data_IF_624927215656
#
_entry.id   IF_624927215656
#
_cell.length_a   1.000
_cell.length_b   1.000
_cell.length_c   1.000
_cell.angle_alpha   90.00
_cell.angle_beta   90.00
_cell.angle_gamma   90.00
#
_symmetry.space_group_name_H-M   'P 1'
#
loop_
_entity.id
_entity.type
_entity.pdbx_description
1 polymer ?
#
# COMPACT_ATOMS: atom_id res chain seq x y z
N UNK A 1 6.92 1.44 59.84
CA UNK A 1 6.30 0.38 60.49
C UNK A 1 6.47 -0.78 59.21
N UNK A 2 7.10 -1.78 58.25
CA UNK A 2 7.40 -2.15 57.25
C UNK A 2 6.52 -3.84 57.68
N UNK A 3 5.66 -4.33 57.17
CA UNK A 3 5.58 -5.95 57.30
C UNK A 3 6.22 -6.37 56.39
N UNK A 4 7.37 -7.03 56.68
CA UNK A 4 7.70 -8.42 55.61
C UNK A 4 6.87 -9.18 55.77
N UNK A 5 6.28 -10.24 54.83
CA UNK A 5 5.69 -11.44 54.89
C UNK A 5 6.31 -12.73 54.41
N UNK A 6 6.82 -13.59 55.32
CA UNK A 6 7.15 -14.57 54.64
C UNK A 6 6.35 -15.71 54.58
N UNK A 7 6.52 -16.43 53.42
CA UNK A 7 6.21 -17.46 53.03
C UNK A 7 6.66 -18.78 52.67
N UNK A 8 7.15 -19.66 53.80
CA UNK A 8 7.28 -21.18 53.77
C UNK A 8 6.53 -21.91 53.62
N UNK A 9 6.16 -22.73 52.69
CA UNK A 9 5.13 -23.41 52.61
C UNK A 9 5.88 -24.89 51.58
N UNK A 10 4.98 -25.83 51.99
CA UNK A 10 5.87 -27.35 51.93
C UNK A 10 5.73 -27.72 50.50
N UNK A 11 6.82 -28.69 49.97
CA UNK A 11 7.03 -29.24 48.72
C UNK A 11 6.09 -30.34 48.67
N UNK A 12 5.37 -30.30 47.68
CA UNK A 12 4.67 -31.40 47.55
C UNK A 12 4.75 -32.46 46.27
N UNK A 13 5.82 -33.06 45.93
CA UNK A 13 5.57 -33.83 45.36
C UNK A 13 4.80 -34.64 44.31
N UNK A 14 4.09 -33.96 42.96
CA UNK A 14 3.06 -34.60 41.91
C UNK A 14 4.06 -35.23 40.68
N UNK A 15 3.95 -36.28 40.69
CA UNK A 15 4.20 -37.06 39.31
C UNK A 15 3.23 -36.58 38.64
N UNK A 16 3.89 -36.48 37.34
CA UNK A 16 2.65 -36.07 36.16
C UNK A 16 2.98 -37.52 35.23
N UNK A 17 1.68 -37.88 34.81
CA UNK A 17 1.61 -39.62 33.65
C UNK A 17 2.34 -38.54 32.35
N UNK A 18 2.83 -39.17 32.03
CA UNK A 18 3.39 -39.46 31.08
C UNK A 18 2.29 -38.94 29.48
N UNK A 19 2.71 -38.11 28.53
CA UNK A 19 1.86 -37.61 27.55
C UNK A 19 2.13 -38.69 26.71
N UNK A 20 1.10 -39.01 25.74
CA UNK A 20 1.75 -39.90 24.63
C UNK A 20 2.18 -39.06 23.70
N UNK A 21 3.33 -39.89 22.68
CA UNK A 21 4.19 -39.58 22.19
C UNK A 21 3.36 -39.68 20.59
N UNK A 22 3.36 -37.97 19.80
CA UNK A 22 3.09 -38.14 19.12
C UNK A 22 4.70 -38.17 17.67
N UNK A 23 3.69 -38.91 16.82
CA UNK A 23 4.63 -39.21 15.85
C UNK A 23 5.02 -37.80 15.00
N UNK A 24 6.14 -37.56 14.64
CA UNK A 24 7.09 -36.96 13.70
C UNK A 24 5.86 -36.70 12.73
N UNK A 25 5.94 -35.28 12.33
CA UNK A 25 5.39 -35.26 10.87
C UNK A 25 6.31 -35.44 10.17
N UNK A 26 6.53 -35.68 9.03
CA UNK A 26 7.32 -35.51 8.01
C UNK A 26 8.16 -34.10 7.69
N UNK A 27 9.22 -33.56 7.65
CA UNK A 27 9.71 -32.59 7.30
C UNK A 27 9.64 -32.72 5.82
N UNK A 28 8.78 -31.29 5.32
CA UNK A 28 8.69 -31.15 4.02
C UNK A 28 10.10 -30.27 3.37
N UNK A 29 10.78 -30.48 2.67
CA UNK A 29 12.03 -29.62 2.16
C UNK A 29 11.34 -28.68 1.80
N UNK A 30 11.69 -27.14 2.62
CA UNK A 30 12.25 -25.81 1.74
C UNK A 30 12.18 -25.76 0.08
N UNK A 31 11.23 -25.63 -0.01
CA UNK A 31 10.84 -25.34 -1.80
C UNK A 31 11.29 -23.92 -1.87
N UNK A 32 11.97 -23.95 -2.99
CA UNK A 32 12.75 -22.13 -2.45
C UNK A 32 11.60 -21.18 -3.21
N UNK A 33 11.37 -20.50 -2.85
CA UNK A 33 10.27 -19.24 -3.13
C UNK A 33 10.63 -18.66 -4.53
N UNK A 34 10.66 -19.29 -6.14
CA UNK A 34 10.22 -19.21 -7.08
C UNK A 34 8.83 -18.59 -7.63
N UNK A 35 8.60 -17.35 -6.86
CA UNK A 35 7.55 -16.77 -7.46
C UNK A 35 8.09 -15.42 -8.23
N UNK A 36 8.57 -15.75 -8.98
CA UNK A 36 9.41 -14.84 -10.45
C UNK A 36 9.41 -14.47 -11.43
N UNK A 37 7.92 -14.99 -11.59
CA UNK A 37 6.97 -15.28 -13.20
C UNK A 37 5.74 -14.78 -13.30
N UNK A 38 5.50 -13.36 -13.42
CA UNK A 38 4.07 -13.26 -13.79
C UNK A 38 3.49 -14.33 -14.75
N UNK A 39 2.45 -14.81 -14.14
CA UNK A 39 1.74 -15.56 -15.17
C UNK A 39 1.01 -14.93 -16.77
N UNK A 40 1.95 -15.14 -17.98
CA UNK A 40 1.93 -14.67 -19.40
C UNK A 40 1.02 -15.39 -19.61
N UNK A 41 -0.34 -15.31 -19.84
CA UNK A 41 -1.16 -16.42 -21.10
C UNK A 41 -0.60 -16.07 -22.13
N UNK A 42 0.10 -16.92 -22.75
CA UNK A 42 0.77 -17.10 -24.25
C UNK A 42 -0.21 -16.51 -25.74
N UNK A 43 -1.43 -16.79 -25.45
CA UNK A 43 -2.46 -17.39 -26.37
C UNK A 43 -3.43 -15.62 -26.74
N UNK A 44 -2.66 -14.50 -26.26
CA UNK A 44 -3.42 -12.98 -26.53
C UNK A 44 -2.31 -11.98 -27.11
N UNK A 45 -1.86 -11.49 -27.87
CA UNK A 45 -0.80 -10.76 -28.31
C UNK A 45 -1.30 -9.30 -28.01
N UNK A 46 -2.58 -9.01 -27.33
CA UNK A 46 -2.88 -7.77 -26.94
C UNK A 46 -3.15 -7.19 -25.35
N UNK A 47 -3.07 -8.42 -24.97
CA UNK A 47 -3.06 -8.10 -22.82
C UNK A 47 -2.10 -7.21 -22.48
N UNK A 48 -2.62 -6.09 -22.53
CA UNK A 48 -1.71 -4.70 -22.00
C UNK A 48 -1.47 -5.00 -20.31
N UNK A 49 -0.39 -4.92 -20.24
CA UNK A 49 0.51 -5.21 -18.91
C UNK A 49 -0.05 -3.75 -17.99
N UNK A 50 -0.48 -3.79 -16.85
CA UNK A 50 -0.49 -2.66 -15.77
C UNK A 50 -1.49 -1.54 -16.77
N UNK A 51 -2.84 -2.07 -17.34
CA UNK A 51 -3.61 -0.97 -17.77
C UNK A 51 -2.86 0.11 -19.15
N UNK A 52 -1.79 -0.14 -19.56
CA UNK A 52 -0.74 0.74 -20.50
C UNK A 52 -1.07 -0.20 -21.46
N UNK A 53 -1.06 0.15 -22.99
CA UNK A 53 -0.85 -0.35 -24.41
C UNK A 53 0.44 0.17 -24.50
N UNK A 54 1.14 -1.39 -25.77
CA UNK A 54 2.23 -1.55 -26.42
C UNK A 54 2.89 -0.49 -26.40
N UNK A 55 2.40 0.70 -26.45
CA UNK A 55 3.59 2.08 -26.94
C UNK A 55 3.57 2.64 -25.50
N UNK A 56 2.65 2.85 -24.86
CA UNK A 56 2.97 3.46 -23.29
C UNK A 56 3.94 2.38 -22.61
N UNK A 57 4.01 1.07 -22.55
CA UNK A 57 5.12 0.09 -22.09
C UNK A 57 6.61 0.36 -22.85
N UNK A 58 6.29 0.60 -24.15
CA UNK A 58 7.76 1.14 -24.77
C UNK A 58 8.36 2.62 -24.38
N UNK A 59 7.76 3.41 -24.38
CA UNK A 59 7.75 4.96 -23.59
C UNK A 59 6.78 5.45 -22.89
N UNK A 60 6.78 5.46 -21.29
CA UNK A 60 5.97 5.76 -20.51
C UNK A 60 5.83 7.49 -20.52
N UNK A 61 6.34 7.98 -21.31
CA UNK A 61 5.95 9.62 -21.84
C UNK A 61 5.23 9.61 -23.17
N UNK A 62 5.00 8.59 -23.73
CA UNK A 62 3.69 8.50 -23.90
C UNK A 62 2.09 8.35 -23.64
N UNK A 63 2.44 8.25 -21.97
CA UNK A 63 1.29 7.81 -21.23
C UNK A 63 0.55 9.26 -21.30
N UNK A 64 -1.01 9.16 -21.74
CA UNK A 64 -1.67 10.42 -21.63
C UNK A 64 -2.50 10.42 -19.63
N UNK A 65 -2.47 11.04 -18.84
CA UNK A 65 -3.64 11.47 -18.17
C UNK A 65 -4.17 12.67 -18.25
N UNK A 66 -5.41 12.99 -17.57
CA UNK A 66 -6.16 13.77 -17.83
C UNK A 66 -6.95 14.56 -16.05
N UNK A 67 -6.16 15.65 -15.22
CA UNK A 67 -6.81 15.91 -13.98
C UNK A 67 -8.08 16.67 -14.07
N UNK A 68 -9.54 16.15 -14.45
CA UNK A 68 -10.47 17.18 -14.95
C UNK A 68 -10.93 18.07 -13.41
N UNK A 69 -10.80 17.41 -12.20
CA UNK A 69 -10.98 18.10 -10.62
C UNK A 69 -10.31 18.58 -10.57
N UNK A 70 -9.54 19.67 -9.78
CA UNK A 70 -8.61 20.30 -9.59
C UNK A 70 -9.01 20.83 -7.95
N UNK A 71 -10.13 21.18 -8.00
CA UNK A 71 -10.61 21.62 -6.68
C UNK A 71 -10.43 20.47 -5.52
N UNK A 72 -10.81 19.63 -5.39
CA UNK A 72 -10.04 18.54 -4.30
C UNK A 72 -8.72 17.48 -4.71
N UNK A 73 -8.17 17.27 -3.44
CA UNK A 73 -6.91 16.63 -3.34
C UNK A 73 -7.00 15.66 -4.03
N UNK A 74 -5.91 15.13 -4.24
CA UNK A 74 -5.42 13.99 -5.17
C UNK A 74 -4.36 13.08 -3.45
N UNK A 75 -4.77 12.01 -3.42
CA UNK A 75 -3.89 11.06 -2.73
C UNK A 75 -3.65 10.25 -3.75
N UNK A 76 -2.22 10.20 -3.76
CA UNK A 76 -1.18 9.40 -4.40
C UNK A 76 -0.93 8.15 -3.72
N UNK A 77 -1.00 7.18 -4.51
CA UNK A 77 0.14 5.91 -4.47
C UNK A 77 1.42 5.67 -4.43
N UNK A 78 2.08 5.92 -3.83
CA UNK A 78 3.49 6.11 -4.19
C UNK A 78 4.35 4.72 -3.67
N UNK A 79 4.93 4.22 -4.55
CA UNK A 79 6.11 2.98 -4.23
C UNK A 79 6.39 2.24 -5.41
N UNK A 80 7.47 1.01 -5.15
CA UNK A 80 7.79 0.11 -6.66
C UNK A 80 6.47 -1.05 -6.77
N UNK A 81 6.83 -1.73 -7.79
CA UNK A 81 6.15 -2.49 -8.08
C UNK A 81 5.93 -3.73 -7.32
N UNK A 82 5.21 -4.44 -7.15
CA UNK A 82 4.84 -5.14 -5.43
C UNK A 82 4.64 -4.88 -3.97
N UNK A 83 4.57 -3.53 -4.10
CA UNK A 83 4.61 -2.72 -2.66
C UNK A 83 3.11 -2.66 -2.07
N UNK A 84 1.97 -3.34 -2.57
CA UNK A 84 0.86 -3.46 -2.76
C UNK A 84 -0.12 -1.80 -2.77
N UNK A 85 0.24 -1.55 -3.58
CA UNK A 85 -0.81 -0.32 -4.20
C UNK A 85 -2.30 -0.33 -4.43
N UNK A 86 -2.15 -1.12 -4.82
CA UNK A 86 -3.40 -1.81 -6.02
C UNK A 86 -4.49 -2.44 -4.58
N UNK A 87 -3.71 -3.69 -4.06
CA UNK A 87 -4.20 -4.01 -2.91
C UNK A 87 -4.56 -2.59 -1.70
N UNK A 88 -3.81 -1.76 -1.46
CA UNK A 88 -4.40 -0.69 -0.30
C UNK A 88 -5.55 -0.10 -0.98
N UNK A 89 -5.71 0.42 -2.57
CA UNK A 89 -6.67 1.36 -3.01
C UNK A 89 -7.63 0.06 -3.12
N UNK A 90 -7.97 -1.10 -3.46
CA UNK A 90 -9.21 -1.87 -3.17
C UNK A 90 -9.81 -2.12 -1.53
N UNK A 91 -8.82 -2.24 -0.64
CA UNK A 91 -9.17 -2.36 0.75
C UNK A 91 -9.53 -1.40 0.86
N UNK A 92 -9.21 0.46 0.58
CA UNK A 92 -9.68 1.08 0.86
C UNK A 92 -10.83 1.22 0.63
N UNK A 93 -10.97 1.17 -0.60
CA UNK A 93 -12.66 1.43 -1.51
C UNK A 93 -13.37 0.60 -0.72
N UNK A 94 -13.08 -0.88 -0.34
CA UNK A 94 -14.35 -1.69 0.43
C UNK A 94 -14.70 -1.10 1.59
N UNK A 95 -13.41 -0.77 2.23
CA UNK A 95 -14.15 -0.12 3.70
C UNK A 95 -14.73 1.43 3.67
N UNK A 96 -13.99 2.14 2.42
CA UNK A 96 -15.34 3.63 2.45
C UNK A 96 -16.66 2.95 1.86
N UNK A 97 -16.50 1.82 0.98
CA UNK A 97 -18.16 1.74 0.74
C UNK A 97 -18.93 1.03 2.07
N UNK A 98 -18.54 0.17 2.74
CA UNK A 98 -19.09 -0.08 3.81
C UNK A 98 -19.68 0.51 4.54
N UNK A 99 -18.74 2.22 4.89
CA UNK A 99 -19.00 3.45 5.79
C UNK A 99 -20.07 4.20 4.97
N UNK A 100 -20.55 4.02 3.84
CA UNK A 100 -21.63 4.82 3.31
C UNK A 100 -20.93 6.05 2.07
N UNK A 101 -19.65 5.75 2.32
CA UNK A 101 -18.64 6.48 1.24
C UNK A 101 -19.45 6.02 -0.50
N UNK A 102 -19.43 7.12 -1.39
CA UNK A 102 -19.25 6.27 -2.68
C UNK A 102 -18.00 5.98 -3.37
N UNK A 103 -17.25 5.51 -3.98
CA UNK A 103 -16.18 5.61 -4.88
C UNK A 103 -16.20 4.93 -5.79
N UNK A 104 -15.59 5.51 -6.97
CA UNK A 104 -16.31 5.39 -8.20
C UNK A 104 -14.66 6.04 -9.50
N UNK A 105 -14.64 5.02 -10.15
CA UNK A 105 -13.09 5.58 -11.30
C UNK A 105 -13.88 6.87 -11.89
N UNK A 106 -13.22 7.57 -12.10
CA UNK A 106 -12.91 9.03 -13.18
C UNK A 106 -12.47 8.73 -14.31
N UNK A 107 -13.43 8.43 -15.27
CA UNK A 107 -13.57 7.95 -16.90
C UNK A 107 -12.56 8.93 -17.68
N UNK A 108 -12.55 10.39 -17.36
CA UNK A 108 -12.09 11.32 -17.84
C UNK A 108 -10.68 11.07 -17.43
N UNK A 109 -10.20 10.15 -16.65
CA UNK A 109 -8.46 10.06 -16.38
C UNK A 109 -7.50 9.93 -17.05
N UNK A 110 -8.68 8.94 -18.41
CA UNK A 110 -7.62 8.61 -19.42
C UNK A 110 -8.22 9.23 -21.06
N UNK A 111 -7.61 8.94 -21.72
CA UNK A 111 -8.24 9.45 -23.28
C UNK A 111 -9.14 8.75 -22.91
N UNK A 112 -10.67 8.76 -24.36
CA UNK A 112 -11.79 7.73 -24.10
C UNK A 112 -11.55 6.81 -25.71
N UNK A 113 -10.99 7.44 -26.17
CA UNK A 113 -10.34 6.24 -27.17
C UNK A 113 -9.57 5.27 -26.61
N UNK A 114 -9.27 5.00 -24.80
CA UNK A 114 -8.81 4.07 -24.24
C UNK A 114 -9.65 2.73 -24.08
N UNK A 115 -10.33 1.71 -24.97
CA UNK A 115 -11.30 0.89 -24.27
C UNK A 115 -10.76 -0.07 -23.35
N UNK A 116 -9.41 -0.09 -22.82
CA UNK A 116 -9.17 -1.18 -21.51
C UNK A 116 -9.59 -0.77 -20.85
N UNK A 117 -8.86 1.09 -20.15
CA UNK A 117 -9.80 1.38 -19.22
C UNK A 117 -10.73 1.64 -19.05
N UNK A 118 -11.72 2.12 -20.36
CA UNK A 118 -13.10 2.18 -20.43
C UNK A 118 -13.87 0.99 -19.57
N UNK A 119 -13.34 -0.29 -20.07
CA UNK A 119 -13.52 -1.73 -19.10
C UNK A 119 -13.49 -2.19 -18.03
N UNK A 120 -12.21 -1.46 -17.40
CA UNK A 120 -11.87 -1.11 -15.87
C UNK A 120 -13.09 -0.44 -15.47
N UNK A 121 -13.22 0.78 -15.67
CA UNK A 121 -14.12 1.82 -15.33
C UNK A 121 -15.89 0.98 -14.88
N UNK A 122 -15.86 -0.06 -16.18
CA UNK A 122 -17.10 -0.61 -15.89
C UNK A 122 -17.53 -1.77 -14.80
N UNK A 123 -16.06 -3.17 -14.73
CA UNK A 123 -15.97 -3.57 -14.01
C UNK A 123 -15.88 -3.48 -12.62
N UNK A 124 -15.27 -1.79 -12.39
CA UNK A 124 -14.64 -1.95 -11.25
C UNK A 124 -14.85 -2.33 -9.88
N UNK A 125 -16.20 -2.14 -9.86
CA UNK A 125 -17.02 -2.60 -8.56
C UNK A 125 -17.08 -4.36 -8.49
N UNK A 126 -17.46 -4.99 -9.54
CA UNK A 126 -17.37 -6.35 -9.28
C UNK A 126 -15.43 -6.68 -9.08
N UNK A 127 -14.81 -6.31 -9.93
CA UNK A 127 -13.11 -6.41 -9.62
C UNK A 127 -12.55 -5.90 -8.06
N UNK A 128 -13.51 -5.19 -7.74
CA UNK A 128 -13.00 -4.62 -5.96
C UNK A 128 -13.92 -5.30 -4.89
N UNK A 129 -14.89 -6.37 -5.07
CA UNK A 129 -15.20 -7.12 -4.53
C UNK A 129 -15.03 -8.74 -4.52
N UNK A 130 -14.04 -9.05 -5.70
CA UNK A 130 -13.94 -10.26 -6.13
C UNK A 130 -12.92 -10.87 -5.20
N UNK A 131 -13.11 -12.41 -5.01
CA UNK A 131 -12.51 -12.85 -3.81
C UNK A 131 -11.16 -13.58 -4.60
N UNK A 132 -10.88 -13.24 -5.66
CA UNK A 132 -9.65 -13.31 -6.51
C UNK A 132 -8.91 -12.33 -6.44
N UNK A 133 -7.85 -12.23 -5.48
CA UNK A 133 -6.71 -11.41 -6.19
C UNK A 133 -5.91 -10.85 -6.86
N UNK A 134 -5.58 -11.85 -7.71
CA UNK A 134 -5.19 -11.34 -9.04
C UNK A 134 -6.09 -11.08 -10.39
N UNK A 135 -6.95 -10.92 -10.21
CA UNK A 135 -7.89 -10.86 -11.28
C UNK A 135 -7.85 -9.02 -10.40
N UNK A 136 -8.20 -8.54 -9.12
CA UNK A 136 -8.03 -7.17 -8.77
C UNK A 136 -7.02 -6.45 -8.93
N UNK A 137 -5.79 -7.25 -8.77
CA UNK A 137 -4.72 -6.77 -8.76
C UNK A 137 -4.25 -6.16 -10.25
N UNK A 138 -4.22 -7.54 -11.79
CA UNK A 138 -3.79 -6.79 -12.89
C UNK A 138 -5.00 -6.05 -13.18
N UNK A 139 -6.07 -5.97 -13.17
CA UNK A 139 -6.99 -5.22 -13.72
C UNK A 139 -7.06 -3.51 -13.23
N UNK A 140 -6.73 -3.45 -12.13
CA UNK A 140 -6.95 -2.29 -11.18
C UNK A 140 -5.61 -1.08 -11.35
N UNK A 141 -5.15 -1.57 -12.09
CA UNK A 141 -3.27 -0.98 -11.98
C UNK A 141 -3.06 0.24 -12.48
N UNK A 142 -3.84 0.88 -12.94
CA UNK A 142 -3.57 2.34 -13.20
C UNK A 142 -4.74 3.14 -13.38
N UNK A 143 -5.46 3.27 -12.12
CA UNK A 143 -6.69 3.76 -12.00
C UNK A 143 -6.58 5.09 -11.14
N UNK A 144 -7.57 6.14 -11.15
CA UNK A 144 -8.46 7.47 -10.43
C UNK A 144 -9.37 7.19 -10.37
N UNK A 145 -9.52 6.87 -8.96
CA UNK A 145 -10.87 6.85 -8.14
C UNK A 145 -11.55 8.01 -7.71
N UNK A 146 -12.55 9.15 -7.50
CA UNK A 146 -13.31 9.91 -6.88
C UNK A 146 -13.71 8.70 -5.53
N UNK A 147 -13.98 9.80 -4.54
CA UNK A 147 -14.46 9.17 -3.33
C UNK A 147 -15.16 10.67 -2.93
N UNK A 148 -16.63 10.20 -2.77
CA UNK A 148 -17.83 11.16 -2.47
C UNK A 148 -18.52 10.60 -0.83
N UNK A 149 -19.10 11.81 -0.64
CA UNK A 149 -19.67 11.28 1.08
C UNK A 149 -21.13 11.17 0.69
N UNK A 150 -21.74 10.42 1.57
CA UNK A 150 -23.40 10.44 1.73
C UNK A 150 -24.06 11.45 1.28
N UNK A 151 -23.86 12.77 0.75
CA UNK A 151 -24.72 13.91 0.29
C UNK A 151 -24.04 13.84 -1.12
N UNK A 152 -23.11 13.28 -1.63
CA UNK A 152 -22.20 13.26 -2.90
C UNK A 152 -21.59 14.15 -3.70
N UNK A 153 -20.83 14.73 -2.27
CA UNK A 153 -20.12 16.05 -2.52
C UNK A 153 -18.80 15.14 -2.41
N UNK A 154 -18.15 15.50 -3.73
CA UNK A 154 -16.20 14.92 -3.92
C UNK A 154 -15.46 15.02 -2.45
N UNK A 155 -14.91 14.41 -1.88
CA UNK A 155 -13.92 14.58 -0.93
C UNK A 155 -12.14 15.22 -1.39
N UNK A 156 -11.74 13.39 -2.39
CA UNK A 156 -10.86 13.46 -2.95
C UNK A 156 -10.76 12.47 -4.17
N UNK A 157 -9.59 12.48 -4.44
CA UNK A 157 -9.74 11.40 -5.76
C UNK A 157 -8.64 10.54 -4.97
N UNK A 158 -8.19 9.31 -5.71
CA UNK A 158 -6.90 8.34 -4.91
C UNK A 158 -6.85 7.86 -6.38
N UNK A 159 -5.18 8.38 -6.74
CA UNK A 159 -4.63 7.36 -8.05
C UNK A 159 -3.44 6.13 -7.63
N UNK A 160 -3.70 5.31 -8.16
CA UNK A 160 -3.16 4.36 -8.28
C UNK A 160 -2.38 4.39 -9.22
N UNK A 161 -0.93 3.98 -9.76
CA UNK A 161 0.02 4.07 -11.14
C UNK A 161 0.65 2.89 -10.63
N UNK A 162 1.66 3.03 -12.12
CA UNK A 162 2.18 1.69 -11.96
C UNK A 162 3.97 1.92 -11.14
N UNK A 163 4.13 1.12 -10.58
CA UNK A 163 5.35 1.42 -9.71
C UNK A 163 7.01 1.53 -10.25
N UNK A 164 7.03 0.71 -11.35
CA UNK A 164 8.37 1.02 -11.70
C UNK A 164 8.56 2.13 -12.14
N UNK A 165 7.14 3.23 -12.64
CA UNK A 165 7.25 4.51 -12.89
C UNK A 165 7.52 5.60 -11.79
N UNK A 166 7.20 5.30 -10.41
CA UNK A 166 7.56 5.73 -9.30
C UNK A 166 9.61 5.45 -8.94
N UNK A 167 9.32 4.24 -9.22
CA UNK A 167 10.79 3.71 -8.23
C UNK A 167 10.73 2.21 -9.34
N UNK A 168 11.86 2.52 -9.83
CA UNK A 168 12.70 0.99 -10.75
C UNK A 168 13.96 1.21 -10.37
N UNK A 169 14.37 0.02 -9.27
CA UNK A 169 15.71 -0.43 -8.81
C UNK A 169 17.21 -0.28 -10.09
N UNK A 170 17.00 -1.22 -11.61
CA UNK A 170 17.66 -1.20 -12.72
C UNK A 170 17.62 0.47 -13.09
N UNK A 171 16.40 1.37 -12.50
CA UNK A 171 17.22 2.52 -13.26
C UNK A 171 17.04 3.60 -12.06
N UNK A 172 17.13 4.10 -11.06
CA UNK A 172 17.31 4.76 -9.82
C UNK A 172 17.26 5.63 -10.04
N UNK A 173 17.71 6.59 -11.16
CA UNK A 173 18.39 8.15 -11.60
C UNK A 173 17.20 8.27 -12.26
N UNK A 174 16.36 7.71 -13.62
CA UNK A 174 15.74 8.16 -14.22
C UNK A 174 14.58 8.70 -13.76
N UNK A 175 14.57 9.97 -14.92
CA UNK A 175 13.44 11.00 -14.80
C UNK A 175 12.10 10.59 -14.68
N UNK A 176 11.27 11.34 -13.48
CA UNK A 176 9.81 10.81 -13.62
C UNK A 176 9.13 11.12 -15.18
N UNK A 177 8.50 10.27 -15.56
CA UNK A 177 7.57 10.09 -17.06
C UNK A 177 6.60 11.47 -16.75
N UNK A 178 6.48 11.64 -18.29
CA UNK A 178 5.43 13.17 -18.72
C UNK A 178 4.15 13.45 -18.17
N UNK A 179 3.61 12.04 -17.29
CA UNK A 179 1.91 11.89 -16.73
C UNK A 179 2.57 12.55 -15.08
N UNK A 180 3.50 11.65 -14.46
CA UNK A 180 3.88 11.38 -13.34
C UNK A 180 4.17 13.08 -13.01
N UNK A 181 4.91 14.02 -13.47
CA UNK A 181 5.02 15.10 -13.90
C UNK A 181 3.53 15.90 -14.44
N UNK A 182 2.86 15.51 -15.02
CA UNK A 182 1.88 16.50 -15.36
C UNK A 182 0.78 16.54 -13.50
N UNK A 183 0.41 14.83 -12.75
CA UNK A 183 0.50 14.81 -11.24
C UNK A 183 1.07 15.74 -10.49
N UNK A 184 2.43 16.12 -10.27
CA UNK A 184 3.05 16.92 -9.65
C UNK A 184 2.54 18.20 -9.78
N UNK A 185 2.35 18.53 -11.32
CA UNK A 185 2.31 19.95 -11.52
C UNK A 185 0.70 20.66 -11.75
N UNK A 186 -0.15 19.53 -11.34
CA UNK A 186 -2.05 19.98 -11.53
C UNK A 186 -1.82 21.20 -10.19
N UNK A 187 -3.19 21.73 -10.28
CA UNK A 187 -3.60 22.48 -9.09
C UNK A 187 -3.80 21.61 -7.70
N UNK A 188 -4.11 20.56 -7.69
CA UNK A 188 -4.82 19.87 -6.45
C UNK A 188 -3.43 20.05 -5.66
N UNK A 189 -3.96 19.98 -4.25
CA UNK A 189 -3.12 19.42 -3.32
C UNK A 189 -3.26 18.52 -3.06
N UNK A 190 -1.44 17.53 -3.27
CA UNK A 190 -1.39 15.71 -3.17
C UNK A 190 -0.94 15.55 -1.33
N UNK A 191 -1.45 14.35 -1.15
CA UNK A 191 -1.52 14.05 -0.41
C UNK A 191 -0.30 12.24 -0.78
N UNK A 192 0.60 12.66 -0.71
CA UNK A 192 2.05 11.64 -1.20
C UNK A 192 1.68 11.00 0.34
N UNK A 193 1.02 9.25 -0.77
CA UNK A 193 1.25 7.75 0.40
C UNK A 193 2.56 7.15 0.25
N UNK A 194 3.61 7.45 0.67
CA UNK A 194 4.89 6.47 0.29
C UNK A 194 4.78 5.26 1.34
N UNK A 195 4.97 3.92 -0.11
CA UNK A 195 4.72 2.76 0.67
C UNK A 195 6.54 2.16 0.90
N UNK A 196 5.96 1.87 2.35
CA UNK A 196 7.29 1.19 3.03
C UNK A 196 6.90 -0.13 3.60
N UNK A 197 7.88 -1.29 3.82
CA UNK A 197 7.19 -2.79 4.07
C UNK A 197 8.40 -3.21 4.46
N UNK A 198 8.06 -4.28 5.42
CA UNK A 198 9.17 -4.91 6.28
C UNK A 198 9.79 -5.70 5.85
N UNK A 199 9.52 -6.57 4.65
CA UNK A 199 10.09 -7.79 3.47
C UNK A 199 10.92 -7.07 2.48
N UNK A 200 11.21 -5.61 2.33
CA UNK A 200 11.79 -5.60 1.26
C UNK A 200 13.38 -5.42 1.24
N UNK A 201 14.06 -6.67 0.65
CA UNK A 201 15.24 -7.04 1.15
C UNK A 201 16.24 -6.37 0.58
N UNK A 202 16.35 -6.12 -0.09
CA UNK A 202 17.81 -5.41 -0.94
C UNK A 202 17.71 -4.00 -0.41
N UNK A 203 19.12 -4.27 0.37
CA UNK A 203 19.59 -2.37 0.70
C UNK A 203 19.82 -1.23 -0.36
N UNK A 204 20.24 -2.13 -1.77
CA UNK A 204 20.82 -1.12 -2.39
C UNK A 204 19.28 0.03 -3.02
N UNK A 205 18.78 -1.49 -3.00
CA UNK A 205 16.88 -0.60 -3.59
C UNK A 205 16.17 0.11 -2.86
N UNK A 206 16.29 0.02 -1.41
CA UNK A 206 16.11 0.92 -0.26
C UNK A 206 16.25 2.43 -0.41
N UNK A 207 17.88 2.15 -0.85
CA UNK A 207 18.83 3.35 -0.61
C UNK A 207 18.28 4.07 -2.01
N UNK A 208 18.22 3.83 -2.79
CA UNK A 208 17.93 3.88 -4.05
C UNK A 208 16.28 4.43 -3.89
N UNK A 209 15.38 4.18 -3.49
CA UNK A 209 14.01 4.59 -3.35
C UNK A 209 14.04 5.82 -2.28
N UNK A 210 14.91 5.97 -1.52
CA UNK A 210 15.11 7.06 -0.40
C UNK A 210 15.53 8.64 -1.06
N UNK A 211 16.61 7.93 -2.26
CA UNK A 211 16.88 8.94 -3.15
C UNK A 211 15.83 9.57 -4.06
N UNK A 212 15.23 8.33 -4.59
CA UNK A 212 14.04 9.06 -5.52
C UNK A 212 12.86 9.67 -4.69
N UNK A 213 12.34 9.35 -3.11
CA UNK A 213 11.30 10.30 -2.75
C UNK A 213 12.08 11.67 -2.30
N UNK A 214 13.56 12.19 -2.09
CA UNK A 214 14.07 13.04 -1.49
C UNK A 214 13.91 13.48 -2.74
N UNK A 215 14.40 12.86 -3.89
CA UNK A 215 13.84 14.16 -5.62
C UNK A 215 12.39 14.27 -5.39
N UNK A 216 11.26 13.37 -5.73
CA UNK A 216 10.04 13.84 -5.00
C UNK A 216 9.44 15.24 -4.34
N UNK A 217 10.25 14.98 -3.50
CA UNK A 217 10.25 15.99 -1.81
C UNK A 217 10.31 17.38 -2.67
N UNK A 218 11.10 17.75 -3.58
CA UNK A 218 11.97 19.24 -3.66
C UNK A 218 11.34 19.21 -4.73
N UNK A 219 9.99 18.38 -5.36
CA UNK A 219 9.10 19.14 -6.39
C UNK A 219 7.63 19.12 -5.85
N UNK A 220 7.62 18.88 -4.59
CA UNK A 220 6.14 18.83 -3.97
C UNK A 220 5.82 20.28 -3.68
N UNK A 221 4.55 21.16 -3.56
CA UNK A 221 4.62 22.11 -2.95
C UNK A 221 4.18 22.40 -1.41
N UNK A 222 4.27 23.81 -0.83
CA UNK A 222 3.89 23.59 0.36
C UNK A 222 3.42 23.16 1.04
N UNK A 223 2.05 23.66 0.17
CA UNK A 223 0.47 22.65 0.67
C UNK A 223 0.32 20.91 0.85
N UNK A 224 1.08 20.16 -0.05
CA UNK A 224 1.05 19.09 0.14
C UNK A 224 1.78 18.29 0.88
N UNK A 225 1.03 17.02 0.79
CA UNK A 225 1.52 16.53 2.47
C UNK A 225 1.65 15.08 2.30
N UNK A 226 2.86 14.17 3.28
CA UNK A 226 3.21 13.17 3.22
C UNK A 226 2.64 12.18 4.66
N UNK A 227 2.48 10.79 3.89
CA UNK A 227 2.28 9.78 5.11
C UNK A 227 2.50 8.65 4.69
N UNK A 228 3.60 7.70 5.33
CA UNK A 228 4.54 6.83 5.12
C UNK A 228 3.43 5.92 5.57
N UNK A 229 3.31 4.87 4.56
CA UNK A 229 2.38 3.85 4.88
C UNK A 229 3.43 2.07 5.09
N UNK A 230 3.76 2.05 6.61
CA UNK A 230 4.31 0.91 6.65
C UNK A 230 3.33 -0.55 5.94
N UNK A 231 3.51 -0.94 5.06
CA UNK A 231 2.04 -1.42 4.82
C UNK A 231 2.59 -3.43 4.79
N UNK A 232 1.67 -4.19 4.81
CA UNK A 232 2.11 -5.65 5.19
C UNK A 232 2.71 -5.57 6.65
N UNK A 233 1.86 -4.93 7.17
CA UNK A 233 2.71 -4.58 8.91
C UNK A 233 2.64 -6.40 9.79
N UNK A 234 1.49 -7.05 9.29
CA UNK A 234 0.97 -8.61 9.40
C UNK A 234 2.20 -9.48 9.15
N UNK A 235 3.28 -9.02 8.49
CA UNK A 235 4.85 -9.65 8.13
C UNK A 235 5.82 -9.59 9.67
N UNK A 236 5.44 -8.52 10.21
CA UNK A 236 6.32 -7.75 11.10
C UNK A 236 6.22 -8.31 12.27
N UNK A 237 7.14 -7.97 13.19
CA UNK A 237 6.83 -8.70 14.88
C UNK A 237 6.30 -7.61 15.55
N UNK A 238 5.70 -6.59 14.67
CA UNK A 238 5.07 -5.23 15.60
C UNK A 238 3.87 -5.20 15.79
N UNK A 239 3.05 -6.23 15.35
CA UNK A 239 1.57 -6.58 15.36
C UNK A 239 1.65 -7.14 17.41
N UNK A 240 0.82 -6.18 18.07
CA UNK A 240 0.37 -6.78 19.49
C UNK A 240 -0.76 -7.61 19.64
N UNK A 241 -1.58 -6.90 18.75
CA UNK A 241 -2.98 -7.54 18.62
C UNK A 241 -3.99 -6.62 17.44
N UNK A 242 -4.58 -7.31 16.90
CA UNK A 242 -5.39 -6.93 15.80
C UNK A 242 -6.00 -5.99 15.66
N UNK A 243 -5.31 -5.19 14.75
CA UNK A 243 -5.55 -3.33 14.47
C UNK A 243 -4.18 -2.31 15.62
N UNK A 244 -3.62 -3.42 16.39
CA UNK A 244 -2.81 -2.71 17.34
C UNK A 244 -1.62 -2.98 17.02
N UNK A 245 -0.44 -1.99 17.01
CA UNK A 245 0.39 -1.98 16.53
C UNK A 245 1.97 -1.29 17.66
N UNK A 246 2.93 -1.63 18.06
CA UNK A 246 4.06 -1.15 18.25
C UNK A 246 4.78 -0.31 17.43
N UNK A 247 4.03 1.29 17.26
CA UNK A 247 4.71 2.12 16.51
C UNK A 247 5.97 3.09 16.84
N UNK A 248 6.71 3.06 17.82
CA UNK A 248 8.02 2.72 18.18
C UNK A 248 9.00 1.54 17.48
N UNK A 249 8.44 0.50 17.77
CA UNK A 249 9.03 -0.74 16.40
C UNK A 249 8.87 -0.39 15.38
N UNK A 250 8.08 -0.12 14.62
CA UNK A 250 8.17 0.36 13.29
C UNK A 250 8.40 1.48 12.88
N UNK A 251 8.67 2.94 13.86
CA UNK A 251 9.30 3.44 13.85
C UNK A 251 10.53 3.48 13.33
N UNK A 252 11.57 2.88 14.31
CA UNK A 252 13.21 2.35 14.82
C UNK A 252 13.05 1.31 13.22
N UNK A 253 12.50 0.57 12.94
CA UNK A 253 12.69 -0.12 11.90
C UNK A 253 12.71 0.38 10.34
N UNK A 254 11.71 0.98 9.99
CA UNK A 254 11.85 1.90 8.88
C UNK A 254 12.78 3.14 8.87
N UNK A 255 13.40 3.57 10.16
CA UNK A 255 14.70 4.70 10.12
C UNK A 255 16.42 3.39 9.83
N UNK A 256 15.78 2.03 10.16
CA UNK A 256 17.04 1.54 9.60
C UNK A 256 17.19 0.89 8.82
N UNK A 257 15.84 0.34 8.12
CA UNK A 257 15.61 -0.49 6.77
C UNK A 257 15.99 0.85 5.66
N UNK A 258 15.91 2.03 5.87
CA UNK A 258 15.64 2.93 5.41
C UNK A 258 16.04 4.33 5.49
N UNK A 259 17.29 4.25 5.67
CA UNK A 259 18.44 5.35 6.39
C UNK A 259 17.96 6.74 5.66
N UNK A 260 17.68 7.58 6.43
CA UNK A 260 17.64 9.16 6.06
C UNK A 260 16.27 9.42 5.45
N UNK A 261 14.92 8.63 5.99
CA UNK A 261 13.66 8.35 4.51
C UNK A 261 13.15 9.43 5.03
N UNK A 262 13.09 10.00 6.52
CA UNK A 262 12.39 10.83 7.13
C UNK A 262 13.15 12.73 7.08
N UNK A 263 14.34 12.34 6.68
CA UNK A 263 15.35 13.49 6.75
C UNK A 263 14.78 14.89 5.80
N UNK A 264 13.99 15.05 4.49
CA UNK A 264 13.17 15.75 4.00
C UNK A 264 12.02 16.26 4.79
N UNK A 265 11.28 15.94 6.06
CA UNK A 265 10.10 16.12 6.38
C UNK A 265 10.06 16.57 7.85
N UNK A 266 11.87 16.76 8.35
CA UNK A 266 11.97 17.49 9.62
C UNK A 266 11.37 18.80 9.30
N UNK A 267 10.95 18.89 10.71
CA UNK A 267 10.19 20.15 10.82
C UNK A 267 11.29 21.06 11.84
N UNK A 268 11.49 21.92 10.61
CA UNK A 268 12.24 23.29 11.01
C UNK A 268 11.83 24.26 11.68
N UNK A 269 10.15 24.64 12.00
CA UNK A 269 9.68 25.60 12.39
C UNK A 269 10.32 25.69 14.12
N UNK A 270 11.05 26.37 14.66
CA UNK A 270 11.29 26.60 15.92
C UNK A 270 10.11 26.53 17.12
N UNK A 271 9.33 27.07 16.78
CA UNK A 271 8.06 26.96 17.53
C UNK A 271 7.33 24.93 17.70
N UNK A 272 6.82 24.67 16.60
CA UNK A 272 6.63 23.23 16.81
C UNK A 272 7.37 22.22 16.67
N UNK A 273 8.56 21.76 16.33
CA UNK A 273 9.70 21.15 16.17
C UNK A 273 9.68 20.42 17.65
N UNK A 274 9.79 21.13 18.48
CA UNK A 274 9.69 20.51 20.03
C UNK A 274 8.26 18.80 20.23
N UNK A 275 7.62 19.31 19.33
CA UNK A 275 5.47 18.71 19.67
C UNK A 275 5.90 18.12 18.26
N UNK A 276 6.37 18.37 16.99
CA UNK A 276 6.46 17.53 16.12
C UNK A 276 7.53 17.44 15.37
N UNK A 277 8.17 16.42 15.36
CA UNK A 277 9.46 16.02 14.99
C UNK A 277 9.79 16.45 13.53
N UNK A 278 8.48 15.51 12.33
CA UNK A 278 8.22 15.40 10.85
C UNK A 278 7.05 15.83 10.63
N UNK A 279 7.35 16.49 9.81
CA UNK A 279 5.82 17.06 8.86
C UNK A 279 4.94 16.14 8.06
N UNK A 280 5.77 14.75 8.84
CA UNK A 280 4.52 13.76 8.31
C UNK A 280 4.14 12.70 8.78
N UNK A 281 3.02 11.97 8.36
CA UNK A 281 2.82 10.83 9.59
C UNK A 281 3.24 9.58 9.19
N UNK A 282 3.41 8.24 10.16
CA UNK A 282 3.72 7.14 10.01
C UNK A 282 2.65 6.32 10.31
N UNK A 283 1.75 5.23 9.75
CA UNK A 283 0.87 4.43 9.92
C UNK A 283 1.02 2.95 9.62
N UNK A 284 0.29 1.93 9.93
CA UNK A 284 0.75 0.51 9.91
C UNK A 284 -0.66 0.56 9.15
N UNK A 285 -0.29 -0.54 8.19
CA UNK A 285 -1.36 -1.02 7.19
C UNK A 285 -0.96 -1.98 7.14
N UNK A 286 -2.10 -3.04 6.70
CA UNK A 286 -2.26 -4.59 6.47
C UNK A 286 -3.35 -4.72 5.65
N UNK A 287 -3.26 -5.43 4.22
CA UNK A 287 -4.52 -5.68 3.21
C UNK A 287 -5.23 -6.23 3.96
N UNK A 288 -4.60 -7.30 4.29
CA UNK A 288 -5.52 -8.79 4.45
C UNK A 288 -4.58 -9.54 3.98
N UNK A 289 -5.42 -11.22 4.21
CA UNK A 289 -4.86 -12.30 4.09
C UNK A 289 -5.30 -12.61 2.82
N UNK A 290 -3.83 -13.90 2.36
CA UNK A 290 -4.36 -14.17 1.15
C UNK A 290 -3.99 -16.01 1.92
N UNK A 291 -4.71 -16.96 0.33
CA UNK A 291 -4.83 -18.04 0.72
C UNK A 291 -4.82 -18.75 -0.92
N UNK A 292 -4.26 -19.86 -0.87
CA UNK A 292 -4.30 -20.67 -2.06
C UNK A 292 -5.23 -21.27 -2.15
N UNK A 293 -6.23 -21.54 -3.69
CA UNK A 293 -7.08 -22.38 -3.27
C UNK A 293 -6.92 -22.79 -4.75
N UNK A 294 -7.53 -24.39 -5.00
CA UNK A 294 -7.31 -25.12 -6.57
C UNK A 294 -9.17 -25.16 -7.16
N UNK A 295 -9.41 -24.57 -8.17
CA UNK A 295 -10.46 -25.34 -8.81
C UNK A 295 -10.41 -27.06 -9.14
N UNK A 296 -11.82 -27.24 -9.15
CA UNK A 296 -11.38 -28.77 -10.10
C UNK A 296 -10.96 -28.70 -10.24
N UNK A 297 -10.59 -28.10 -11.89
CA UNK A 297 -9.80 -28.75 -12.87
C UNK A 297 -8.24 -28.56 -12.76
N UNK A 298 -7.65 -28.25 -11.25
CA UNK A 298 -6.69 -28.33 -10.70
C UNK A 298 -5.61 -26.70 -10.53
N UNK A 299 -6.47 -26.19 -11.32
CA UNK A 299 -5.73 -24.66 -11.24
C UNK A 299 -6.07 -23.96 -9.90
N UNK A 300 -4.81 -23.21 -9.55
CA UNK A 300 -4.61 -22.77 -8.42
C UNK A 300 -4.96 -21.36 -8.41
N UNK A 301 -4.96 -20.61 -7.67
CA UNK A 301 -5.59 -19.01 -7.65
C UNK A 301 -5.07 -18.83 -6.21
N UNK A 302 -4.87 -17.49 -5.61
CA UNK A 302 -5.06 -16.65 -4.70
C UNK A 302 -6.37 -16.46 -4.10
N UNK A 303 -6.87 -16.99 -3.43
CA UNK A 303 -8.24 -15.89 -2.43
C UNK A 303 -7.67 -14.58 -1.83
N UNK A 304 -8.32 -13.66 -1.71
CA UNK A 304 -7.98 -12.71 -0.59
C UNK A 304 -9.22 -12.59 0.73
N UNK A 305 -8.68 -12.35 1.28
CA UNK A 305 -9.80 -12.29 2.33
C UNK A 305 -9.12 -11.18 3.60
N UNK A 306 -10.27 -10.01 3.34
CA UNK A 306 -10.14 -8.69 3.83
C UNK A 306 -9.66 -8.69 5.40
N UNK A 307 -8.59 -8.12 6.17
CA UNK A 307 -8.16 -7.64 7.35
C UNK A 307 -9.15 -7.23 8.26
N UNK A 308 -8.51 -6.86 9.78
CA UNK A 308 -9.37 -5.73 10.26
C UNK A 308 -9.22 -4.52 9.69
N UNK A 309 -10.61 -4.07 10.65
CA UNK A 309 -11.05 -2.56 10.01
C UNK A 309 -10.32 -1.53 10.19
N UNK A 310 -9.61 -1.53 11.65
CA UNK A 310 -8.76 -0.38 12.11
C UNK A 310 -7.34 0.39 11.72
N UNK A 311 -7.43 -0.97 10.56
CA UNK A 311 -6.28 -0.36 9.75
C UNK A 311 -6.54 0.67 8.22
N UNK A 312 -7.54 0.16 7.28
CA UNK A 312 -8.27 1.48 6.62
C UNK A 312 -9.04 2.63 7.35
N UNK A 313 -9.42 2.81 8.55
CA UNK A 313 -10.27 3.28 9.34
C UNK A 313 -8.59 4.25 9.82
N UNK A 314 -7.73 4.09 10.23
CA UNK A 314 -6.96 4.90 10.85
C UNK A 314 -6.52 5.46 9.52
N UNK A 315 -5.75 5.06 8.38
CA UNK A 315 -5.47 5.73 6.83
C UNK A 315 -6.72 6.84 6.74
N UNK A 316 -8.03 6.66 6.70
CA UNK A 316 -8.39 7.06 6.34
C UNK A 316 -8.79 8.88 7.15
N UNK A 317 -9.25 8.76 8.75
CA UNK A 317 -8.80 9.32 9.68
C UNK A 317 -7.20 10.28 9.05
N UNK A 318 -6.25 9.64 9.23
CA UNK A 318 -5.35 10.46 8.78
C UNK A 318 -5.21 11.63 7.57
N UNK A 319 -5.98 10.49 6.28
CA UNK A 319 -6.08 11.15 5.28
C UNK A 319 -7.28 12.49 5.50
N UNK A 320 -8.41 12.64 6.11
CA UNK A 320 -9.21 13.49 6.56
C UNK A 320 -8.61 14.09 7.40
N UNK A 321 -7.92 14.01 8.05
CA UNK A 321 -6.91 15.52 8.96
C UNK A 321 -6.17 16.34 7.82
N UNK A 322 -5.39 15.66 7.05
CA UNK A 322 -4.35 16.22 6.17
C UNK A 322 -4.97 16.89 5.09
N UNK A 323 -6.72 16.45 5.05
CA UNK A 323 -7.75 17.39 4.13
C UNK A 323 -7.81 18.56 4.66
N UNK A 324 -7.82 18.65 5.75
CA UNK A 324 -8.94 20.05 6.83
C UNK A 324 -7.54 20.73 7.58
N UNK A 325 -6.35 20.48 7.21
CA UNK A 325 -5.38 21.05 7.56
C UNK A 325 -4.14 20.66 7.41
#
# INVERSE_FOLDING_TARGET
>A
MAKKFDLDGPNVGTTTPDAPIVPDAPIVPDSPNTLDTPFVNDDNPEETVHGLNQEELKDPNSIVVSIADQAVPIIVLFGPTECGKTMTLIRMTRFLQQYGYRVSPVRSFRPSADSHYSQMCEGYNELVHSSNAAEGTQMISFMLVEVLDRNGKRICQILEAPGEYYYNPKRPNEEFPAYVNTIINSKNRKIWIYMVEPDWKDPSDRSGYVTRLQKLKTMMRPQDKAIFLYNKVDKSNFVIAPGRVNMLGVKNDVENMYPGIFTPFVNLNPLTKWFKRYLCDLIPFSNGSFARASKPDGTVYLTYQQGVDEYPQLLWNTIMKRIRG
#
